data_IF_594928479637
#
_entry.id   IF_594928479637
#
_cell.length_a   1.000
_cell.length_b   1.000
_cell.length_c   1.000
_cell.angle_alpha   90.00
_cell.angle_beta   90.00
_cell.angle_gamma   90.00
#
_symmetry.space_group_name_H-M   'P 1'
#
loop_
_entity.id
_entity.type
_entity.pdbx_description
1 polymer ?
#
# COMPACT_ATOMS: atom_id res chain seq x y z
N UNK A 1 49.50 -7.07 -5.77
CA UNK A 1 49.33 -5.68 -5.22
C UNK A 1 48.94 -5.87 -3.26
N UNK A 2 48.21 -6.35 -3.28
CA UNK A 2 47.29 -6.75 -1.89
C UNK A 2 48.68 -7.42 -0.91
N UNK A 3 49.42 -8.40 -1.13
CA UNK A 3 49.97 -8.61 -0.28
C UNK A 3 51.33 -7.82 -0.20
N UNK A 4 51.70 -6.82 -1.02
CA UNK A 4 52.81 -6.35 -0.73
C UNK A 4 51.91 -5.00 0.40
N UNK A 5 51.34 -4.37 -0.16
CA UNK A 5 50.47 -3.57 1.27
C UNK A 5 50.60 -4.02 2.63
N UNK A 6 49.70 -5.49 2.96
CA UNK A 6 49.66 -6.25 4.14
C UNK A 6 50.94 -6.94 4.85
N UNK A 7 52.23 -6.68 3.72
CA UNK A 7 53.99 -6.90 4.66
C UNK A 7 54.44 -5.63 4.88
N UNK A 8 54.34 -4.31 4.40
CA UNK A 8 54.46 -3.30 4.59
C UNK A 8 53.91 -2.75 6.48
N UNK A 9 52.61 -2.41 5.72
CA UNK A 9 51.50 -2.10 6.91
C UNK A 9 50.34 -2.78 7.40
N UNK A 10 50.74 -2.96 8.64
CA UNK A 10 49.46 -4.31 10.15
C UNK A 10 48.09 -3.41 8.98
N UNK A 11 47.49 -4.40 8.65
CA UNK A 11 45.97 -4.59 8.13
C UNK A 11 44.83 -4.76 9.35
N UNK A 12 43.70 -4.44 9.70
CA UNK A 12 42.54 -4.62 10.09
C UNK A 12 41.56 -5.45 9.68
N UNK A 13 41.54 -6.81 9.97
CA UNK A 13 40.80 -8.13 9.39
C UNK A 13 39.14 -7.35 9.45
N UNK A 14 38.79 -6.24 9.92
CA UNK A 14 37.59 -6.71 10.09
C UNK A 14 36.85 -5.57 9.10
N UNK A 15 38.00 -4.83 8.73
CA UNK A 15 37.69 -3.64 7.43
C UNK A 15 38.24 -3.69 6.14
N UNK A 16 38.18 -5.37 6.14
CA UNK A 16 38.54 -6.15 4.49
C UNK A 16 37.48 -5.75 4.29
N UNK A 17 37.14 -5.49 3.12
CA UNK A 17 35.86 -5.68 2.07
C UNK A 17 36.35 -6.22 0.90
N UNK A 18 35.97 -7.13 0.31
CA UNK A 18 36.39 -7.99 -1.04
C UNK A 18 35.15 -7.47 -2.11
N UNK A 19 34.67 -6.21 -2.84
CA UNK A 19 34.23 -6.21 -3.64
C UNK A 19 34.26 -6.99 -5.24
N UNK A 20 35.65 -7.65 -5.26
CA UNK A 20 36.32 -8.06 -6.68
C UNK A 20 35.17 -9.30 -6.44
N UNK A 21 35.09 -9.95 -5.61
CA UNK A 21 34.65 -11.85 -5.62
C UNK A 21 32.79 -11.50 -5.30
N UNK A 22 32.72 -10.24 -4.51
CA UNK A 22 31.36 -9.75 -4.63
C UNK A 22 31.43 -8.21 -5.04
N UNK A 23 30.94 -8.39 -6.55
CA UNK A 23 30.86 -7.12 -6.94
C UNK A 23 29.47 -6.13 -6.41
N UNK A 24 29.33 -4.89 -6.58
CA UNK A 24 28.70 -4.16 -5.80
C UNK A 24 26.83 -4.17 -7.23
N UNK A 25 25.95 -3.61 -6.90
CA UNK A 25 24.93 -3.87 -7.92
C UNK A 25 25.15 -2.82 -8.78
N UNK A 26 25.48 -2.09 -8.57
CA UNK A 26 26.11 -1.24 -9.77
C UNK A 26 27.58 -1.63 -10.56
N UNK A 27 27.86 -2.59 -10.45
CA UNK A 27 28.79 -2.84 -10.83
C UNK A 27 30.67 -2.80 -10.32
N UNK A 28 30.43 -1.89 -9.06
CA UNK A 28 31.53 -1.53 -8.92
C UNK A 28 32.38 -2.62 -8.28
N UNK A 29 33.94 -2.76 -8.47
CA UNK A 29 34.53 -4.13 -8.36
C UNK A 29 36.21 -3.25 -7.38
N UNK A 30 36.41 -3.46 -6.54
CA UNK A 30 37.67 -3.02 -5.69
C UNK A 30 37.90 -3.92 -4.43
N UNK A 31 39.47 -4.41 -4.35
CA UNK A 31 39.52 -4.54 -2.61
C UNK A 31 39.69 -3.76 -1.84
N UNK A 32 39.27 -3.51 -0.94
CA UNK A 32 39.15 -1.98 0.44
C UNK A 32 39.82 -3.02 1.07
N UNK A 33 41.01 -2.45 1.60
CA UNK A 33 41.85 -2.94 3.34
C UNK A 33 42.22 -1.51 3.54
N UNK A 34 42.47 -1.65 5.50
CA UNK A 34 42.53 -0.84 6.04
C UNK A 34 43.48 -0.91 6.99
N UNK A 35 44.85 0.16 6.86
CA UNK A 35 46.22 -0.01 7.33
C UNK A 35 46.35 0.65 8.17
N UNK A 36 47.60 0.12 9.16
CA UNK A 36 47.85 1.38 9.70
C UNK A 36 49.19 2.08 9.29
N UNK A 37 49.54 3.15 8.99
CA UNK A 37 50.49 3.94 8.83
C UNK A 37 51.54 3.71 10.57
N UNK A 38 53.05 4.33 9.89
CA UNK A 38 53.93 3.65 10.88
C UNK A 38 53.80 5.46 11.76
N UNK A 39 52.91 6.57 11.04
CA UNK A 39 52.52 8.05 11.27
C UNK A 39 50.92 7.80 12.69
N UNK A 40 50.65 5.92 13.00
CA UNK A 40 49.64 6.06 14.14
C UNK A 40 48.40 6.47 13.32
N UNK A 41 48.13 6.91 11.93
CA UNK A 41 46.96 7.10 11.26
C UNK A 41 46.14 5.77 10.69
N UNK A 42 44.92 5.20 10.29
CA UNK A 42 44.52 4.65 9.35
C UNK A 42 44.18 5.31 8.61
N UNK A 43 44.73 4.37 7.33
CA UNK A 43 44.59 4.37 5.75
C UNK A 43 43.83 3.98 5.05
N UNK A 44 43.12 4.03 4.34
CA UNK A 44 42.37 2.87 3.11
C UNK A 44 42.82 2.64 2.23
N UNK A 45 43.03 1.97 1.47
CA UNK A 45 43.95 1.48 0.68
C UNK A 45 42.64 0.73 -0.50
N UNK A 46 42.45 1.36 -1.71
CA UNK A 46 41.53 0.49 -2.69
C UNK A 46 42.37 0.32 -3.51
N UNK A 47 42.16 -1.35 -4.10
CA UNK A 47 43.19 -2.03 -5.44
C UNK A 47 42.32 -2.05 -6.07
N UNK A 48 42.10 -1.29 -7.06
CA UNK A 48 41.39 -2.32 -8.93
C UNK A 48 42.52 -2.11 -9.77
N UNK A 49 41.59 -2.88 -11.00
CA UNK A 49 42.59 -2.50 -11.95
C UNK A 49 41.85 -1.76 -13.06
N UNK A 50 42.60 -1.50 -13.95
CA UNK A 50 42.06 -0.43 -15.05
C UNK A 50 40.87 -0.55 -15.16
N UNK A 51 40.41 -1.93 -15.59
CA UNK A 51 39.09 -1.92 -16.25
C UNK A 51 37.80 -1.06 -15.02
N UNK A 52 38.37 -2.03 -13.47
CA UNK A 52 37.44 -1.68 -12.79
C UNK A 52 37.26 -0.07 -12.42
N UNK A 53 38.75 0.54 -12.40
CA UNK A 53 38.38 1.92 -12.30
C UNK A 53 37.88 2.47 -12.93
N UNK A 54 37.49 2.12 -14.27
CA UNK A 54 37.16 2.69 -15.79
C UNK A 54 35.65 2.84 -15.18
N UNK A 55 34.93 1.58 -14.70
CA UNK A 55 33.52 1.01 -14.41
C UNK A 55 33.46 2.24 -13.23
N UNK A 56 34.01 1.71 -11.91
CA UNK A 56 33.88 3.24 -10.74
C UNK A 56 33.70 4.03 -10.95
N UNK A 57 34.48 5.08 -12.16
CA UNK A 57 34.58 6.42 -12.14
C UNK A 57 33.67 6.82 -13.06
N UNK A 58 33.58 5.94 -14.18
CA UNK A 58 32.32 6.42 -15.57
C UNK A 58 30.68 5.63 -15.29
N UNK A 59 31.03 4.49 -14.84
CA UNK A 59 29.74 3.94 -14.21
C UNK A 59 29.08 3.05 -15.77
N UNK A 60 27.87 3.12 -16.05
CA UNK A 60 27.27 2.42 -17.40
C UNK A 60 27.43 2.72 -18.82
N UNK A 61 28.08 4.06 -18.40
CA UNK A 61 28.16 4.99 -20.24
C UNK A 61 30.28 4.56 -20.74
N UNK A 62 30.82 3.90 -19.64
CA UNK A 62 31.97 3.22 -19.65
C UNK A 62 31.74 1.58 -20.93
N UNK A 63 31.13 0.70 -19.45
CA UNK A 63 30.70 -0.51 -20.37
C UNK A 63 30.28 -0.46 -22.14
N UNK A 64 29.64 0.46 -22.37
CA UNK A 64 29.21 0.59 -23.66
C UNK A 64 30.34 1.31 -24.34
N UNK A 65 31.18 1.66 -24.12
CA UNK A 65 32.55 2.18 -25.53
C UNK A 65 33.43 1.25 -25.49
N UNK A 66 33.42 0.67 -23.89
CA UNK A 66 34.44 -0.72 -23.85
C UNK A 66 34.15 -1.62 -25.07
N UNK A 67 32.73 -2.42 -24.98
CA UNK A 67 31.97 -2.98 -25.72
C UNK A 67 32.19 -3.20 -27.46
N UNK A 68 31.98 -1.42 -27.70
CA UNK A 68 32.00 -1.17 -28.63
C UNK A 68 33.67 -1.10 -29.82
N UNK A 69 34.52 -0.94 -29.05
CA UNK A 69 36.02 -1.19 -29.45
C UNK A 69 37.35 -2.43 -29.01
N UNK A 70 36.48 -3.08 -28.28
CA UNK A 70 37.26 -3.95 -27.62
C UNK A 70 36.55 -5.92 -28.03
N UNK A 71 37.42 -5.93 -29.02
CA UNK A 71 37.71 -7.45 -29.45
C UNK A 71 37.43 -7.38 -31.04
N UNK A 72 38.59 -7.42 -31.31
CA UNK A 72 38.98 -7.76 -32.95
C UNK A 72 38.24 -7.20 -34.18
N UNK A 73 39.04 -6.63 -34.61
CA UNK A 73 38.63 -6.19 -36.39
C UNK A 73 38.93 -8.08 -37.06
N UNK A 74 38.63 -8.18 -38.45
CA UNK A 74 38.82 -9.58 -38.69
C UNK A 74 37.53 -10.69 -38.46
N UNK A 75 36.25 -10.31 -38.63
CA UNK A 75 35.26 -10.91 -39.87
C UNK A 75 34.20 -10.96 -39.78
N UNK A 76 34.09 -10.01 -41.09
CA UNK A 76 32.40 -9.66 -41.52
C UNK A 76 32.00 -10.60 -41.78
N UNK A 77 31.38 -11.45 -41.58
CA UNK A 77 30.47 -12.45 -42.23
C UNK A 77 29.36 -13.03 -41.20
N UNK A 78 28.39 -12.90 -41.88
CA UNK A 78 26.84 -13.19 -41.07
C UNK A 78 27.20 -14.34 -40.02
N UNK A 79 26.68 -13.49 -38.42
CA UNK A 79 26.72 -14.41 -37.81
C UNK A 79 24.82 -14.17 -37.64
N UNK A 80 23.73 -14.93 -36.76
CA UNK A 80 22.50 -15.03 -36.92
C UNK A 80 22.30 -14.00 -35.55
N UNK A 81 21.35 -13.14 -35.69
CA UNK A 81 20.76 -12.22 -34.39
C UNK A 81 20.75 -13.43 -33.05
N UNK A 82 20.27 -14.47 -32.93
CA UNK A 82 19.96 -15.82 -32.34
C UNK A 82 21.50 -16.02 -31.53
N UNK A 83 23.06 -16.06 -32.45
CA UNK A 83 24.02 -16.10 -32.22
C UNK A 83 24.78 -15.85 -31.23
N UNK A 84 24.77 -13.98 -31.62
CA UNK A 84 24.82 -12.96 -30.85
C UNK A 84 24.39 -12.64 -29.71
N UNK A 85 23.08 -13.34 -29.60
CA UNK A 85 22.24 -13.12 -28.46
C UNK A 85 23.31 -14.35 -27.30
N UNK A 86 23.57 -15.57 -28.01
CA UNK A 86 24.14 -16.38 -27.02
C UNK A 86 25.45 -16.57 -26.55
N UNK A 87 26.20 -15.76 -27.91
CA UNK A 87 27.46 -15.56 -27.88
C UNK A 87 28.13 -14.04 -26.40
N UNK A 88 26.97 -13.40 -26.37
CA UNK A 88 26.57 -12.28 -25.44
C UNK A 88 26.40 -12.74 -23.66
N UNK A 89 25.38 -13.92 -23.92
CA UNK A 89 24.92 -14.27 -22.61
C UNK A 89 26.51 -15.30 -21.62
N UNK A 90 27.17 -15.67 -22.61
CA UNK A 90 28.52 -16.45 -22.36
C UNK A 90 29.92 -15.59 -21.09
N UNK A 91 29.73 -14.28 -21.48
CA UNK A 91 30.70 -13.48 -20.98
C UNK A 91 30.49 -11.96 -20.20
N UNK A 92 29.60 -12.14 -19.32
CA UNK A 92 29.59 -10.41 -18.46
C UNK A 92 28.45 -10.32 -17.73
N UNK A 93 28.61 -9.99 -16.50
CA UNK A 93 28.13 -9.98 -15.27
C UNK A 93 26.98 -10.13 -15.04
N UNK A 94 26.73 -11.01 -14.13
CA UNK A 94 25.45 -11.88 -13.36
C UNK A 94 23.91 -11.06 -12.86
N UNK A 95 24.49 -9.69 -12.19
CA UNK A 95 23.62 -8.87 -12.44
C UNK A 95 22.50 -8.47 -13.20
N UNK A 96 23.22 -7.81 -14.43
CA UNK A 96 22.55 -7.02 -15.63
C UNK A 96 21.62 -8.30 -16.31
N UNK A 97 22.07 -9.06 -16.59
CA UNK A 97 21.90 -11.04 -16.75
C UNK A 97 20.33 -11.06 -16.17
N UNK A 98 20.26 -11.00 -14.85
CA UNK A 98 19.47 -11.63 -13.96
C UNK A 98 18.51 -10.52 -13.84
N UNK A 99 18.85 -8.79 -13.94
CA UNK A 99 17.64 -7.99 -14.09
C UNK A 99 17.22 -8.44 -15.39
N UNK A 100 17.61 -8.12 -16.61
CA UNK A 100 16.74 -8.69 -17.74
C UNK A 100 15.99 -9.56 -17.54
N UNK A 101 16.46 -11.12 -16.85
CA UNK A 101 15.60 -11.76 -16.90
C UNK A 101 13.90 -11.62 -16.01
N UNK A 102 14.93 -11.08 -14.67
CA UNK A 102 13.53 -10.12 -13.98
C UNK A 102 12.33 -9.68 -14.55
N UNK A 103 12.57 -8.55 -15.33
CA UNK A 103 12.37 -7.79 -16.44
C UNK A 103 11.16 -8.71 -17.37
N UNK A 104 11.66 -9.44 -17.95
CA UNK A 104 11.31 -10.81 -19.19
C UNK A 104 10.19 -11.43 -17.98
N UNK A 105 10.36 -11.79 -17.12
CA UNK A 105 9.59 -12.69 -16.57
C UNK A 105 8.08 -12.20 -15.78
N UNK A 106 8.40 -10.97 -15.57
CA UNK A 106 7.06 -9.85 -15.40
C UNK A 106 6.83 -9.62 -16.29
N UNK A 107 7.31 -9.09 -17.53
CA UNK A 107 6.53 -8.91 -18.90
C UNK A 107 5.58 -10.48 -19.73
N UNK A 108 6.06 -11.18 -19.54
CA UNK A 108 6.09 -12.37 -19.81
C UNK A 108 4.31 -13.20 -18.73
N UNK A 109 4.41 -12.55 -17.85
CA UNK A 109 3.66 -13.16 -17.33
C UNK A 109 2.26 -12.32 -17.17
N UNK A 110 2.07 -11.30 -17.89
CA UNK A 110 0.89 -10.50 -18.47
C UNK A 110 -0.22 -9.61 -17.42
N UNK A 111 1.12 -9.06 -16.66
CA UNK A 111 0.53 -7.88 -15.66
C UNK A 111 0.14 -6.77 -16.03
N UNK A 112 -0.93 -6.08 -16.38
CA UNK A 112 -1.37 -4.68 -17.02
C UNK A 112 -0.45 -3.51 -16.22
N UNK A 113 -0.09 -3.70 -15.43
CA UNK A 113 0.52 -2.69 -14.50
C UNK A 113 2.38 -2.63 -14.81
N UNK A 114 3.03 -2.99 -16.36
CA UNK A 114 4.39 -2.83 -16.33
C UNK A 114 5.07 -1.37 -15.85
N UNK A 115 4.51 -0.64 -16.07
CA UNK A 115 4.94 0.88 -15.45
C UNK A 115 4.77 1.42 -14.07
N UNK A 116 3.78 0.61 -13.20
CA UNK A 116 4.36 0.73 -12.04
C UNK A 116 5.79 -0.36 -11.03
N UNK A 117 5.79 -1.30 -11.95
CA UNK A 117 6.87 -2.10 -11.43
C UNK A 117 7.73 -1.28 -12.43
N UNK A 118 8.01 -0.79 -13.18
CA UNK A 118 9.08 -0.27 -13.62
C UNK A 118 9.66 1.04 -12.33
N UNK A 119 8.52 1.89 -11.78
CA UNK A 119 8.78 2.99 -10.87
C UNK A 119 8.76 2.15 -9.57
N UNK A 120 8.63 0.99 -8.94
CA UNK A 120 8.76 0.44 -7.90
C UNK A 120 10.20 -0.08 -7.77
N UNK A 121 11.11 -0.63 -9.09
CA UNK A 121 11.70 -1.01 -9.08
C UNK A 121 13.27 0.15 -9.16
N UNK A 122 12.89 1.06 -9.73
CA UNK A 122 13.91 2.40 -10.21
C UNK A 122 14.37 2.37 -8.35
N UNK A 123 13.17 2.40 -7.52
CA UNK A 123 13.49 2.82 -6.01
C UNK A 123 14.24 1.64 -5.26
N UNK A 124 14.21 0.33 -5.92
CA UNK A 124 15.59 -0.65 -5.64
C UNK A 124 17.04 -0.26 -5.70
N UNK A 125 16.97 -0.34 -7.23
CA UNK A 125 18.42 0.12 -7.43
C UNK A 125 19.24 0.88 -6.81
N UNK A 126 18.66 1.45 -6.13
CA UNK A 126 19.45 2.53 -4.93
C UNK A 126 19.51 2.39 -3.47
N UNK A 127 18.43 0.76 -2.99
CA UNK A 127 18.30 0.55 -1.65
C UNK A 127 19.81 -0.11 -1.34
N UNK A 128 20.31 0.25 -0.21
CA UNK A 128 21.48 -0.36 0.80
C UNK A 128 21.10 -2.09 0.43
N UNK A 129 21.96 -2.92 0.77
CA UNK A 129 21.38 -4.32 0.08
C UNK A 129 21.90 -5.10 1.74
N UNK A 130 21.55 -6.12 2.25
CA UNK A 130 21.50 -7.17 3.21
C UNK A 130 21.55 -8.60 3.27
N UNK A 131 22.68 -9.05 3.79
CA UNK A 131 23.30 -9.91 2.90
C UNK A 131 22.91 -11.45 4.12
N UNK A 132 22.05 -12.53 3.79
CA UNK A 132 21.82 -13.48 4.68
C UNK A 132 21.84 -15.02 4.07
N UNK A 133 22.25 -15.72 5.49
CA UNK A 133 22.62 -17.35 5.12
C UNK A 133 21.37 -17.66 5.10
N UNK A 134 21.59 -18.85 4.36
CA UNK A 134 20.74 -20.02 4.75
C UNK A 134 21.06 -20.87 5.35
N UNK A 135 20.50 -21.78 6.19
CA UNK A 135 20.76 -22.82 7.22
C UNK A 135 22.29 -23.89 6.82
N UNK A 136 22.35 -24.05 5.28
CA UNK A 136 23.44 -24.50 4.44
C UNK A 136 24.65 -23.77 4.35
N UNK A 137 24.66 -22.41 4.98
CA UNK A 137 25.67 -21.79 4.57
C UNK A 137 25.55 -20.93 3.18
N UNK A 138 24.76 -20.96 2.00
CA UNK A 138 24.45 -20.23 1.27
C UNK A 138 24.24 -18.90 1.97
N UNK A 139 25.01 -17.84 0.58
CA UNK A 139 24.70 -16.47 0.43
C UNK A 139 23.68 -16.04 -0.25
N UNK A 140 22.45 -14.99 0.39
CA UNK A 140 21.98 -14.63 -0.25
C UNK A 140 21.36 -13.56 -0.12
N UNK A 141 21.53 -12.47 -1.31
CA UNK A 141 21.21 -11.32 -1.24
C UNK A 141 19.71 -10.63 -1.22
N UNK A 142 19.49 -9.65 -0.65
CA UNK A 142 18.46 -8.66 -0.37
C UNK A 142 18.60 -7.59 -0.36
N UNK A 143 17.26 -6.93 -0.85
CA UNK A 143 17.16 -5.38 -0.18
C UNK A 143 17.13 -5.21 1.02
N UNK A 144 17.94 -4.03 1.84
CA UNK A 144 17.62 -3.69 2.89
C UNK A 144 16.07 -3.55 3.54
N UNK A 145 15.73 -3.78 4.51
CA UNK A 145 14.05 -4.24 5.06
C UNK A 145 13.67 -5.14 4.47
N UNK A 146 14.24 -6.19 3.47
CA UNK A 146 13.58 -7.37 3.24
C UNK A 146 13.05 -7.95 4.42
N UNK A 147 11.86 -9.09 4.35
CA UNK A 147 11.82 -9.66 5.37
C UNK A 147 12.12 -11.19 5.19
N UNK A 148 11.56 -12.35 6.16
CA UNK A 148 11.62 -13.59 6.22
C UNK A 148 10.99 -14.28 4.89
N UNK A 149 9.50 -13.29 4.75
CA UNK A 149 8.66 -13.78 3.45
C UNK A 149 9.74 -13.45 2.27
N UNK A 150 10.09 -12.34 2.09
CA UNK A 150 10.91 -12.02 0.73
C UNK A 150 12.24 -13.05 0.52
N UNK A 151 13.01 -13.37 1.69
CA UNK A 151 13.90 -14.58 1.53
C UNK A 151 13.17 -16.12 0.90
N UNK A 152 11.84 -16.57 2.02
CA UNK A 152 11.35 -17.09 1.12
C UNK A 152 11.14 -17.60 -0.24
N UNK A 153 10.40 -16.17 -0.76
CA UNK A 153 10.12 -15.82 -2.19
C UNK A 153 11.76 -16.10 -3.05
N UNK A 154 12.16 -15.60 -2.39
CA UNK A 154 13.27 -15.65 -2.98
C UNK A 154 14.02 -16.73 -3.34
N UNK A 155 14.13 -17.88 -2.22
CA UNK A 155 14.73 -19.07 -2.40
C UNK A 155 13.84 -19.94 -3.77
N UNK A 156 12.44 -20.05 -2.96
CA UNK A 156 11.45 -20.67 -3.73
C UNK A 156 9.96 -20.25 -3.97
N UNK A 157 9.60 -19.95 -5.09
CA UNK A 157 7.62 -20.20 -4.62
C UNK A 157 6.92 -20.69 -3.77
N UNK A 158 7.17 -21.75 -4.22
CA UNK A 158 6.54 -22.82 -3.32
C UNK A 158 7.33 -22.58 -1.80
N UNK A 159 8.70 -22.78 -1.38
CA UNK A 159 9.01 -22.40 -0.08
C UNK A 159 8.40 -21.35 0.12
N UNK A 160 7.94 -20.03 -0.06
CA UNK A 160 7.48 -18.50 0.18
C UNK A 160 5.84 -18.91 0.45
N UNK A 161 5.31 -19.40 -0.39
CA UNK A 161 3.94 -19.92 -0.27
C UNK A 161 3.42 -20.66 0.95
N UNK A 162 4.01 -21.58 0.86
CA UNK A 162 4.00 -22.40 2.37
C UNK A 162 4.31 -22.29 3.46
N UNK A 163 5.07 -20.74 3.89
CA UNK A 163 5.81 -20.38 4.72
C UNK A 163 4.59 -20.36 5.79
N UNK A 164 5.02 -20.75 7.26
CA UNK A 164 4.44 -20.37 8.26
C UNK A 164 5.05 -19.33 9.36
N UNK A 165 6.07 -19.66 9.49
CA UNK A 165 6.88 -18.73 10.00
C UNK A 165 8.57 -18.49 9.73
N UNK A 166 9.07 -17.71 10.25
CA UNK A 166 10.95 -18.10 9.96
C UNK A 166 11.56 -17.88 11.17
N UNK A 167 12.32 -18.49 11.49
CA UNK A 167 13.56 -18.21 12.97
C UNK A 167 14.83 -17.94 12.21
N UNK A 168 15.17 -16.67 13.05
CA UNK A 168 16.63 -16.12 12.65
C UNK A 168 17.44 -15.90 13.43
N UNK A 169 18.82 -16.86 13.46
CA UNK A 169 19.34 -17.06 14.30
C UNK A 169 19.10 -18.19 15.57
N UNK A 170 18.52 -18.92 14.77
CA UNK A 170 17.64 -20.07 15.87
C UNK A 170 16.41 -19.56 16.44
N UNK A 171 15.89 -18.14 16.69
CA UNK A 171 15.28 -18.07 17.39
C UNK A 171 13.41 -17.39 16.33
N UNK A 172 12.73 -18.08 16.88
CA UNK A 172 11.36 -17.99 15.91
C UNK A 172 11.07 -15.95 16.26
N UNK A 173 10.84 -15.79 14.74
CA UNK A 173 10.48 -14.32 14.12
C UNK A 173 9.31 -13.98 13.87
N UNK A 174 8.56 -12.81 13.96
CA UNK A 174 7.73 -12.57 13.00
C UNK A 174 8.20 -12.21 11.57
N UNK A 175 6.99 -12.72 10.77
CA UNK A 175 7.18 -13.10 8.98
C UNK A 175 7.37 -11.81 8.69
N UNK A 176 7.04 -10.46 9.16
CA UNK A 176 7.54 -9.03 8.79
C UNK A 176 8.31 -8.60 9.68
N UNK A 177 9.48 -9.29 10.14
CA UNK A 177 10.75 -8.67 11.05
C UNK A 177 11.84 -8.30 9.86
N UNK A 178 12.17 -7.38 9.58
CA UNK A 178 13.24 -6.95 8.60
C UNK A 178 14.55 -7.73 8.92
N UNK A 179 15.09 -8.03 7.95
CA UNK A 179 16.31 -8.73 8.21
C UNK A 179 17.50 -8.31 8.12
N UNK A 180 18.69 -8.12 8.98
CA UNK A 180 20.20 -7.67 8.97
C UNK A 180 21.21 -8.83 8.16
N UNK A 181 22.38 -7.92 8.29
CA UNK A 181 23.46 -8.69 7.46
C UNK A 181 23.99 -9.86 8.42
N UNK A 182 24.09 -10.80 7.77
CA UNK A 182 25.10 -11.47 8.86
C UNK A 182 23.85 -12.86 9.37
N UNK A 183 22.56 -12.39 9.48
CA UNK A 183 21.34 -13.36 10.01
C UNK A 183 21.37 -14.76 9.07
N UNK A 184 21.11 -15.62 9.37
CA UNK A 184 21.22 -17.04 9.06
C UNK A 184 19.40 -17.28 9.56
N UNK A 185 18.70 -17.44 8.39
CA UNK A 185 17.54 -17.75 8.09
C UNK A 185 16.98 -19.11 8.14
N UNK A 186 16.05 -19.29 8.72
CA UNK A 186 15.13 -20.58 8.68
C UNK A 186 13.56 -20.81 8.23
N UNK A 187 13.45 -21.18 7.02
CA UNK A 187 11.80 -21.21 6.81
C UNK A 187 11.03 -21.92 7.41
N UNK A 188 9.91 -22.23 8.09
CA UNK A 188 9.45 -23.24 8.74
C UNK A 188 8.34 -23.22 7.50
N UNK A 189 7.94 -24.27 6.87
CA UNK A 189 6.83 -24.82 5.84
C UNK A 189 6.29 -25.43 6.09
N UNK A 190 4.46 -25.69 5.43
CA UNK A 190 3.73 -26.29 6.01
C UNK A 190 2.56 -26.40 4.35
N UNK A 191 2.46 -27.59 3.88
CA UNK A 191 1.56 -28.24 2.97
C UNK A 191 0.41 -27.16 2.70
N UNK A 192 -0.42 -27.11 3.94
CA UNK A 192 -2.06 -26.34 4.52
C UNK A 192 -1.66 -24.98 4.29
N UNK A 193 -0.48 -24.45 3.99
CA UNK A 193 -0.50 -23.06 3.98
C UNK A 193 -0.39 -22.42 2.69
N UNK A 194 -1.18 -21.20 2.42
CA UNK A 194 -1.58 -20.71 0.99
C UNK A 194 -0.86 -19.16 1.70
N UNK A 195 -0.64 -18.50 0.85
CA UNK A 195 -0.70 -17.33 0.60
C UNK A 195 -1.62 -16.37 1.08
N UNK A 196 -1.52 -15.26 1.93
CA UNK A 196 -3.00 -14.54 2.19
C UNK A 196 -2.46 -12.22 2.13
N UNK A 197 -3.72 -11.91 1.82
CA UNK A 197 -3.56 -10.55 1.71
C UNK A 197 -2.81 -9.73 2.13
N UNK A 198 -2.63 -9.90 3.83
CA UNK A 198 -1.86 -9.44 4.65
C UNK A 198 -0.14 -9.47 4.47
N UNK A 199 0.36 -10.65 3.44
CA UNK A 199 1.79 -11.00 3.76
C UNK A 199 2.08 -9.49 2.16
N UNK A 200 1.00 -8.63 1.86
CA UNK A 200 1.29 -7.97 0.97
C UNK A 200 1.84 -6.50 1.37
N UNK A 201 1.49 -6.56 2.42
CA UNK A 201 2.35 -5.61 3.81
C UNK A 201 3.48 -5.62 4.79
N UNK A 202 3.75 -6.82 4.56
CA UNK A 202 5.14 -7.32 5.35
C UNK A 202 6.50 -7.70 3.84
N UNK A 203 6.10 -8.10 2.69
CA UNK A 203 6.84 -7.90 2.24
C UNK A 203 6.95 -6.67 1.01
N UNK A 204 8.74 -6.72 0.94
CA UNK A 204 9.40 -5.31 0.51
C UNK A 204 9.74 -5.21 -1.18
N UNK A 205 9.83 -6.51 -1.50
CA UNK A 205 10.49 -7.00 -2.63
C UNK A 205 9.35 -7.10 -3.89
N UNK A 206 9.38 -6.56 -4.89
CA UNK A 206 8.50 -6.78 -5.89
C UNK A 206 7.86 -8.00 -6.76
N UNK A 207 9.33 -8.88 -7.13
CA UNK A 207 9.35 -9.81 -6.99
C UNK A 207 8.38 -10.81 -6.06
N UNK A 208 8.46 -11.21 -4.69
CA UNK A 208 7.38 -11.88 -3.58
C UNK A 208 6.34 -10.88 -3.90
N UNK A 209 6.05 -9.93 -4.56
CA UNK A 209 4.62 -9.14 -4.05
C UNK A 209 4.08 -9.61 -5.38
N UNK A 210 4.13 -9.60 -6.32
CA UNK A 210 4.06 -10.36 -7.75
C UNK A 210 3.82 -11.52 -7.66
N UNK A 211 4.51 -12.74 -6.91
CA UNK A 211 4.04 -14.03 -6.87
C UNK A 211 3.32 -14.37 -5.74
N UNK A 212 3.29 -13.40 -4.96
CA UNK A 212 1.57 -13.60 -3.87
C UNK A 212 0.73 -12.95 -4.56
N UNK A 213 0.51 -11.94 -5.04
CA UNK A 213 -0.82 -11.37 -6.00
C UNK A 213 -1.29 -12.33 -7.05
N UNK A 214 -0.15 -12.84 -7.92
CA UNK A 214 -1.01 -14.18 -8.65
C UNK A 214 -1.23 -15.46 -8.05
N UNK A 215 -0.65 -16.21 -6.70
CA UNK A 215 -1.35 -16.62 -6.29
C UNK A 215 -2.65 -16.59 -5.18
N UNK A 216 -2.70 -15.66 -4.83
CA UNK A 216 -4.14 -14.92 -4.73
C UNK A 216 -5.35 -15.02 -5.11
N UNK A 217 -4.51 -14.04 -6.71
CA UNK A 217 -5.58 -14.28 -7.77
C UNK A 217 -6.10 -15.82 -8.50
N UNK A 218 -4.91 -16.54 -8.76
CA UNK A 218 -5.02 -18.16 -9.06
C UNK A 218 -6.24 -18.75 -7.65
N UNK A 219 -5.76 -18.36 -6.37
CA UNK A 219 -7.57 -18.38 -5.49
C UNK A 219 -8.22 -18.13 -5.54
N UNK A 220 -8.62 -16.67 -5.75
CA UNK A 220 -9.48 -16.63 -6.14
C UNK A 220 -10.16 -17.22 -7.24
N UNK A 221 -9.34 -17.29 -8.50
CA UNK A 221 -9.98 -17.65 -9.71
C UNK A 221 -11.05 -19.01 -9.63
N UNK A 222 -10.32 -19.91 -8.54
CA UNK A 222 -10.87 -21.46 -8.18
C UNK A 222 -11.90 -21.03 -7.60
N UNK A 223 -11.96 -20.12 -6.01
CA UNK A 223 -13.11 -19.59 -5.66
C UNK A 223 -14.23 -19.48 -6.77
N UNK A 224 -13.90 -18.78 -7.60
CA UNK A 224 -14.62 -17.93 -8.74
C UNK A 224 -15.79 -19.18 -9.13
N UNK A 225 -15.08 -20.19 -9.87
CA UNK A 225 -15.40 -21.40 -10.73
C UNK A 225 -16.36 -21.85 -9.80
N UNK A 226 -16.57 -22.51 -8.15
CA UNK A 226 -17.23 -22.63 -7.57
C UNK A 226 -18.51 -21.73 -7.33
N UNK A 227 -18.14 -20.24 -7.24
CA UNK A 227 -19.11 -18.98 -7.08
C UNK A 227 -20.35 -19.25 -8.56
N UNK A 228 -19.96 -19.34 -9.41
CA UNK A 228 -20.23 -19.52 -10.68
C UNK A 228 -21.15 -20.68 -10.91
N UNK A 229 -21.06 -22.05 -10.40
CA UNK A 229 -21.61 -23.31 -10.20
C UNK A 229 -23.10 -22.85 -9.08
N UNK A 230 -22.52 -22.02 -7.99
CA UNK A 230 -23.62 -21.95 -7.29
C UNK A 230 -24.84 -21.08 -7.83
N UNK A 231 -24.13 -19.64 -8.44
CA UNK A 231 -25.20 -18.58 -9.18
C UNK A 231 -25.78 -19.35 -10.13
N UNK A 232 -25.10 -20.43 -10.84
CA UNK A 232 -25.97 -21.40 -11.65
C UNK A 232 -27.07 -22.03 -11.34
N UNK A 233 -27.02 -23.32 -10.14
CA UNK A 233 -27.93 -23.74 -9.55
C UNK A 233 -29.31 -22.50 -9.19
N UNK A 234 -29.04 -20.99 -8.42
CA UNK A 234 -29.57 -20.30 -7.96
C UNK A 234 -30.73 -19.79 -9.11
N UNK A 235 -30.11 -19.57 -10.45
CA UNK A 235 -30.63 -19.15 -11.75
C UNK A 235 -32.28 -20.36 -11.90
N UNK A 236 -31.38 -21.78 -11.72
CA UNK A 236 -32.20 -22.77 -12.20
C UNK A 236 -33.31 -22.81 -10.80
N UNK A 237 -33.24 -22.38 -9.89
CA UNK A 237 -34.36 -22.60 -8.58
C UNK A 237 -34.98 -21.49 -8.82
N UNK A 238 -34.94 -20.33 -9.65
CA UNK A 238 -35.34 -18.87 -9.38
C UNK A 238 -36.47 -18.89 -11.00
N UNK A 239 -35.90 -20.13 -12.01
CA UNK A 239 -36.93 -20.57 -13.25
C UNK A 239 -35.86 -19.31 -14.24
N UNK A 240 -34.71 -19.12 -14.15
CA UNK A 240 -34.37 -18.06 -14.90
C UNK A 240 -33.12 -18.57 -15.82
N UNK A 241 -32.85 -18.58 -17.11
CA UNK A 241 -31.60 -18.97 -17.55
C UNK A 241 -30.15 -18.37 -17.30
N UNK A 242 -29.10 -18.97 -17.55
CA UNK A 242 -28.11 -17.82 -16.89
C UNK A 242 -27.29 -17.51 -18.14
N UNK A 243 -28.41 -16.20 -18.74
CA UNK A 243 -27.65 -15.92 -19.88
C UNK A 243 -26.95 -14.36 -19.53
N UNK A 244 -26.17 -13.93 -20.10
CA UNK A 244 -24.90 -12.70 -20.00
C UNK A 244 -25.77 -11.75 -19.18
N UNK A 245 -27.18 -11.57 -20.02
CA UNK A 245 -27.69 -10.43 -19.54
C UNK A 245 -28.05 -10.19 -18.05
N UNK A 246 -28.51 -11.37 -17.41
CA UNK A 246 -29.03 -11.79 -15.93
C UNK A 246 -27.43 -11.52 -14.80
N UNK A 247 -26.56 -11.66 -15.91
CA UNK A 247 -25.16 -11.79 -15.07
C UNK A 247 -24.71 -10.32 -15.10
N UNK A 248 -25.01 -9.57 -16.10
CA UNK A 248 -24.69 -8.34 -16.11
C UNK A 248 -25.91 -6.87 -15.27
N UNK A 249 -27.09 -8.10 -15.07
CA UNK A 249 -28.01 -6.90 -14.15
C UNK A 249 -27.45 -7.39 -12.81
N UNK A 250 -27.15 -8.44 -12.32
CA UNK A 250 -26.34 -8.66 -11.10
C UNK A 250 -25.14 -8.09 -10.64
N UNK A 251 -24.40 -8.00 -11.72
CA UNK A 251 -23.03 -7.08 -11.88
C UNK A 251 -23.26 -5.65 -11.53
N UNK A 252 -24.45 -4.86 -12.09
CA UNK A 252 -24.77 -3.36 -11.67
C UNK A 252 -25.83 -3.17 -10.28
N UNK A 253 -26.28 -4.41 -9.66
CA UNK A 253 -26.89 -4.33 -8.60
C UNK A 253 -26.28 -4.10 -7.40
N UNK A 254 -24.87 -5.17 -7.70
CA UNK A 254 -24.37 -5.59 -6.55
C UNK A 254 -22.69 -4.37 -6.44
N UNK A 255 -22.87 -3.65 -7.65
CA UNK A 255 -21.62 -2.82 -8.19
C UNK A 255 -20.15 -3.85 -8.01
N UNK A 256 -20.48 -4.43 -9.25
CA UNK A 256 -19.24 -5.25 -9.19
C UNK A 256 -18.28 -5.22 -10.61
N UNK A 257 -17.27 -5.06 -10.51
CA UNK A 257 -16.41 -4.44 -12.16
C UNK A 257 -16.59 -5.64 -12.92
N UNK A 258 -16.55 -6.94 -12.09
CA UNK A 258 -16.49 -8.26 -13.54
C UNK A 258 -17.20 -9.57 -13.03
N UNK A 259 -17.51 -10.23 -13.88
CA UNK A 259 -18.19 -11.17 -13.47
C UNK A 259 -17.63 -12.51 -12.59
N UNK A 260 -16.45 -12.45 -13.07
CA UNK A 260 -15.26 -13.22 -11.98
C UNK A 260 -15.17 -12.76 -10.94
N UNK A 261 -15.39 -11.53 -10.24
CA UNK A 261 -15.54 -10.86 -8.65
C UNK A 261 -16.99 -11.19 -8.53
N UNK A 262 -18.13 -11.05 -8.90
CA UNK A 262 -19.37 -11.37 -8.68
C UNK A 262 -19.07 -12.79 -8.37
N UNK A 263 -18.61 -13.86 -9.35
CA UNK A 263 -18.43 -15.60 -8.60
C UNK A 263 -18.03 -15.49 -7.30
N UNK A 264 -16.45 -14.61 -7.34
CA UNK A 264 -15.84 -15.00 -6.05
C UNK A 264 -16.87 -14.45 -4.49
N UNK A 265 -17.24 -13.41 -4.68
CA UNK A 265 -17.95 -13.04 -3.62
C UNK A 265 -19.23 -14.04 -3.60
N UNK A 266 -19.98 -14.13 -4.80
CA UNK A 266 -20.87 -15.67 -3.97
C UNK A 266 -19.94 -16.56 -3.36
N UNK A 267 -19.61 -17.22 -3.92
CA UNK A 267 -17.97 -17.96 -3.49
C UNK A 267 -18.10 -18.11 -2.03
N UNK A 268 -17.35 -16.53 -1.89
CA UNK A 268 -16.81 -16.61 -0.32
C UNK A 268 -18.35 -16.02 0.69
N UNK A 269 -19.69 -16.08 0.31
CA UNK A 269 -20.50 -15.52 1.18
C UNK A 269 -20.72 -14.04 0.91
N UNK A 270 -20.13 -13.23 0.22
CA UNK A 270 -20.40 -11.76 0.96
C UNK A 270 -21.50 -11.40 -0.11
N UNK A 271 -22.24 -12.00 -0.89
CA UNK A 271 -23.22 -11.97 -1.70
C UNK A 271 -23.96 -13.23 -1.59
N UNK A 272 -25.34 -13.51 -0.30
CA UNK A 272 -26.24 -14.20 0.23
C UNK A 272 -26.99 -14.17 -1.20
N UNK A 273 -26.75 -15.31 -2.22
CA UNK A 273 -27.57 -15.72 -2.79
C UNK A 273 -29.65 -16.12 -2.49
N UNK A 274 -29.53 -16.34 -1.23
CA UNK A 274 -30.87 -16.29 -0.86
C UNK A 274 -31.69 -15.62 -0.09
N UNK A 275 -30.78 -14.51 0.18
CA UNK A 275 -31.46 -13.00 0.82
C UNK A 275 -31.73 -12.23 -0.49
N UNK A 276 -30.94 -12.23 -1.58
CA UNK A 276 -31.53 -11.41 -2.80
C UNK A 276 -32.94 -11.30 -2.98
N UNK A 277 -32.98 -10.28 -3.24
CA UNK A 277 -34.62 -9.53 -3.47
C UNK A 277 -34.52 -8.67 -4.06
N UNK A 278 -35.62 -8.09 -4.27
CA UNK A 278 -36.15 -6.76 -5.01
C UNK A 278 -36.37 -6.80 -6.57
N UNK A 279 -36.72 -8.62 -7.37
CA UNK A 279 -36.60 -8.86 -8.71
C UNK A 279 -37.40 -9.44 -9.27
N UNK A 280 -37.83 -8.95 -10.20
CA UNK A 280 -39.31 -9.24 -11.05
C UNK A 280 -38.69 -10.60 -12.44
N UNK A 281 -39.47 -11.51 -12.09
CA UNK A 281 -38.79 -12.46 -13.50
C UNK A 281 -39.62 -12.51 -14.75
N UNK A 282 -39.37 -10.86 -16.17
CA UNK A 282 -40.09 -11.30 -17.42
C UNK A 282 -39.58 -12.12 -18.28
N UNK A 283 -40.21 -12.70 -19.05
CA UNK A 283 -39.50 -13.30 -20.13
C UNK A 283 -38.24 -14.00 -19.94
N UNK A 284 -37.95 -14.38 -18.48
CA UNK A 284 -36.66 -15.14 -18.50
C UNK A 284 -35.59 -14.43 -18.40
N UNK A 285 -35.83 -13.10 -17.79
CA UNK A 285 -34.91 -11.91 -16.99
C UNK A 285 -35.30 -11.63 -15.92
N UNK A 286 -34.09 -11.26 -15.15
CA UNK A 286 -34.26 -10.51 -13.79
C UNK A 286 -34.61 -9.09 -13.85
N UNK A 287 -35.40 -8.90 -13.69
CA UNK A 287 -35.92 -7.01 -13.84
C UNK A 287 -36.22 -6.65 -12.37
N UNK A 288 -34.53 -6.06 -11.97
CA UNK A 288 -34.63 -5.36 -10.71
C UNK A 288 -35.21 -4.08 -10.56
N UNK A 289 -35.93 -4.33 -9.55
CA UNK A 289 -36.69 -3.70 -8.76
C UNK A 289 -36.25 -1.96 -8.98
N UNK A 290 -36.35 -1.19 -9.38
CA UNK A 290 -35.90 0.10 -9.88
C UNK A 290 -35.90 0.82 -7.99
N UNK A 291 -34.57 0.07 -7.48
CA UNK A 291 -34.37 1.45 -6.63
C UNK A 291 -33.77 2.91 -7.68
N UNK A 292 -33.69 3.69 -6.89
CA UNK A 292 -33.42 5.12 -7.44
C UNK A 292 -31.82 4.77 -8.07
N UNK A 293 -32.10 4.83 -8.84
CA UNK A 293 -31.04 4.72 -10.55
C UNK A 293 -29.62 5.66 -10.18
N UNK A 294 -28.37 5.54 -9.81
CA UNK A 294 -27.61 6.16 -9.49
C UNK A 294 -27.02 6.26 -11.71
N UNK A 295 -27.67 7.58 -11.70
CA UNK A 295 -27.21 8.21 -12.48
C UNK A 295 -25.80 7.63 -13.87
N UNK A 296 -26.28 6.78 -14.66
CA UNK A 296 -24.88 6.27 -15.02
C UNK A 296 -24.30 7.83 -15.93
N UNK A 297 -22.80 8.29 -15.44
CA UNK A 297 -22.37 8.61 -16.17
C UNK A 297 -22.51 9.13 -17.94
N UNK A 298 -23.42 10.34 -17.76
CA UNK A 298 -23.70 11.02 -18.98
C UNK A 298 -23.55 12.59 -18.23
N UNK A 299 -22.92 13.38 -18.32
CA UNK A 299 -22.85 14.56 -18.36
C UNK A 299 -24.14 15.15 -17.60
N UNK A 300 -24.46 15.04 -16.61
CA UNK A 300 -25.94 15.55 -15.82
C UNK A 300 -26.10 17.11 -15.71
N UNK A 301 -26.71 16.91 -17.27
CA UNK A 301 -27.89 18.73 -17.33
C UNK A 301 -28.94 18.12 -16.93
N UNK A 302 -28.52 18.60 -15.73
CA UNK A 302 -29.91 18.85 -14.87
C UNK A 302 -30.98 19.18 -15.43
N UNK A 303 -32.58 18.60 -15.09
CA UNK A 303 -33.73 19.10 -15.17
C UNK A 303 -33.54 21.12 -15.19
N UNK A 304 -33.97 21.45 -16.33
CA UNK A 304 -34.37 22.93 -16.18
C UNK A 304 -34.64 23.73 -14.60
N UNK A 305 -36.19 22.46 -14.15
CA UNK A 305 -36.15 22.76 -12.43
C UNK A 305 -35.39 22.74 -11.43
N UNK A 306 -34.57 21.74 -11.80
CA UNK A 306 -33.24 21.51 -10.26
C UNK A 306 -32.42 22.51 -10.60
N UNK A 307 -32.16 23.06 -11.73
CA UNK A 307 -30.94 23.95 -12.22
C UNK A 307 -31.79 25.30 -11.66
N UNK A 308 -32.94 25.61 -11.86
CA UNK A 308 -33.67 26.75 -11.45
C UNK A 308 -33.67 26.34 -9.45
N UNK A 309 -33.94 25.09 -9.00
CA UNK A 309 -34.20 24.80 -7.93
C UNK A 309 -32.31 26.03 -6.94
N UNK A 310 -31.63 25.05 -7.72
CA UNK A 310 -30.10 25.41 -7.07
C UNK A 310 -29.74 26.66 -7.24
N UNK A 311 -29.82 27.01 -8.17
CA UNK A 311 -29.75 28.74 -8.45
C UNK A 311 -30.73 29.73 -7.55
N UNK A 312 -32.13 29.48 -7.18
CA UNK A 312 -32.21 30.06 -6.13
C UNK A 312 -32.03 29.79 -5.01
N UNK A 313 -31.83 28.73 -4.30
CA UNK A 313 -31.06 28.16 -3.02
C UNK A 313 -29.85 29.14 -2.97
N UNK A 314 -29.05 29.25 -4.30
CA UNK A 314 -27.61 30.19 -3.57
C UNK A 314 -27.77 31.40 -3.75
N UNK A 315 -28.99 32.33 -4.51
CA UNK A 315 -29.48 33.45 -4.50
C UNK A 315 -29.91 34.20 -2.99
N UNK A 316 -30.41 33.14 -2.24
CA UNK A 316 -31.20 32.94 -1.08
C UNK A 316 -29.84 33.02 -0.06
N UNK A 317 -29.15 32.08 -0.22
CA UNK A 317 -27.80 31.98 0.49
C UNK A 317 -26.49 33.18 0.63
N UNK A 318 -26.64 33.83 -0.58
CA UNK A 318 -25.67 34.78 -0.09
C UNK A 318 -24.23 33.77 -0.75
N UNK A 319 -23.28 34.50 -1.07
CA UNK A 319 -21.95 33.86 -1.77
C UNK A 319 -21.50 32.85 -0.84
N UNK A 320 -21.28 33.07 0.72
CA UNK A 320 -21.21 32.45 1.53
C UNK A 320 -22.55 32.14 2.78
N UNK A 321 -22.42 30.88 2.82
CA UNK A 321 -23.64 30.41 3.82
C UNK A 321 -23.11 30.25 5.19
N UNK A 322 -23.77 30.95 6.36
CA UNK A 322 -22.96 31.11 7.76
C UNK A 322 -23.91 30.14 9.05
N UNK A 323 -22.94 29.21 9.46
CA UNK A 323 -23.26 28.05 10.37
C UNK A 323 -23.41 28.90 11.57
N UNK A 324 -24.57 28.84 11.92
CA UNK A 324 -24.49 29.02 13.64
C UNK A 324 -25.27 30.28 14.20
N UNK A 325 -25.51 31.17 13.07
CA UNK A 325 -26.47 32.37 13.34
C UNK A 325 -27.43 32.36 13.11
N UNK A 326 -28.37 32.80 13.60
CA UNK A 326 -30.07 32.61 13.75
C UNK A 326 -30.80 33.31 12.29
N UNK A 327 -29.83 33.95 11.51
CA UNK A 327 -30.20 34.75 10.64
C UNK A 327 -30.12 34.07 9.28
N UNK A 328 -29.57 33.00 8.93
CA UNK A 328 -29.98 32.55 7.86
C UNK A 328 -30.95 31.39 7.58
N UNK A 329 -32.15 31.70 7.05
CA UNK A 329 -33.04 31.27 6.96
C UNK A 329 -33.34 30.14 6.11
N UNK A 330 -32.39 29.28 6.21
CA UNK A 330 -32.36 28.11 5.21
C UNK A 330 -31.90 27.04 5.98
N UNK A 331 -32.60 25.90 6.04
CA UNK A 331 -32.20 24.46 6.88
C UNK A 331 -30.65 23.79 6.23
N UNK A 332 -30.00 23.36 7.35
CA UNK A 332 -29.08 22.61 7.28
C UNK A 332 -28.18 22.20 8.12
N UNK A 333 -28.20 20.74 7.52
CA UNK A 333 -27.50 19.31 8.91
C UNK A 333 -26.29 18.97 8.52
N UNK A 334 -25.59 19.08 9.38
CA UNK A 334 -24.22 18.34 9.58
C UNK A 334 -24.66 16.97 8.65
N UNK A 335 -23.29 16.78 8.17
CA UNK A 335 -22.74 15.08 7.33
C UNK A 335 -22.04 14.17 8.53
N UNK A 336 -22.89 13.02 8.73
CA UNK A 336 -22.15 11.77 9.68
C UNK A 336 -20.93 11.57 8.87
N UNK A 337 -20.33 11.38 7.87
CA UNK A 337 -19.50 10.52 7.52
C UNK A 337 -18.16 11.24 7.65
N UNK A 338 -18.10 12.53 8.18
CA UNK A 338 -16.89 13.66 8.82
C UNK A 338 -16.71 14.42 10.14
N UNK A 339 -18.25 14.52 10.67
CA UNK A 339 -18.95 15.03 11.68
C UNK A 339 -18.40 16.25 12.40
N UNK A 340 -18.66 17.64 10.83
CA UNK A 340 -17.83 18.81 11.03
C UNK A 340 -18.13 19.20 12.21
N UNK A 341 -17.05 20.21 13.20
CA UNK A 341 -17.66 20.84 13.97
C UNK A 341 -16.69 22.46 14.21
N UNK A 342 -17.08 23.12 14.72
CA UNK A 342 -16.80 24.70 14.65
C UNK A 342 -15.42 24.55 15.09
N UNK A 343 -14.76 25.76 13.47
CA UNK A 343 -13.49 25.66 13.55
C UNK A 343 -12.84 24.91 12.51
N UNK A 344 -13.79 23.86 11.64
CA UNK A 344 -12.82 23.05 10.79
C UNK A 344 -13.52 24.13 9.72
N UNK A 345 -12.31 23.68 8.29
CA UNK A 345 -13.05 24.05 7.10
C UNK A 345 -13.74 23.37 5.88
N UNK A 346 -14.90 23.70 5.75
CA UNK A 346 -16.21 22.99 5.09
C UNK A 346 -16.41 23.80 4.47
N UNK A 347 -17.44 23.10 3.54
CA UNK A 347 -18.29 23.08 2.28
C UNK A 347 -19.73 22.80 2.59
N UNK A 348 -20.56 23.46 1.81
CA UNK A 348 -21.85 22.66 2.39
C UNK A 348 -21.82 22.55 0.37
N UNK A 349 -23.30 21.15 0.58
CA UNK A 349 -23.37 20.19 -0.49
C UNK A 349 -25.16 20.13 -0.51
N UNK A 350 -25.36 20.78 -1.72
CA UNK A 350 -26.82 20.73 -1.54
C UNK A 350 -27.25 19.47 -2.41
N UNK A 351 -28.06 18.63 -1.61
CA UNK A 351 -28.30 17.43 -1.81
C UNK A 351 -29.36 17.37 -2.82
N UNK A 352 -30.05 16.34 -3.59
CA UNK A 352 -30.85 16.09 -4.15
C UNK A 352 -32.33 16.51 -3.77
N UNK A 353 -32.62 16.14 -2.83
CA UNK A 353 -34.31 16.35 -1.88
C UNK A 353 -33.93 18.46 -1.27
N UNK A 354 -33.05 18.73 -1.74
CA UNK A 354 -33.37 20.53 -1.83
C UNK A 354 -33.04 20.44 -0.53
N UNK A 355 -31.99 19.71 0.36
CA UNK A 355 -31.12 20.29 2.08
C UNK A 355 -29.96 20.31 1.75
N UNK A 356 -29.41 20.98 2.70
CA UNK A 356 -27.36 21.70 2.90
C UNK A 356 -26.72 20.27 3.50
N UNK A 357 -26.37 19.92 3.44
CA UNK A 357 -25.57 18.94 3.83
C UNK A 357 -24.05 20.01 4.27
N UNK A 358 -23.37 20.22 5.51
CA UNK A 358 -22.29 20.28 5.42
C UNK A 358 -21.26 19.11 5.70
N UNK A 359 -19.79 19.34 5.02
CA UNK A 359 -18.58 18.66 4.81
C UNK A 359 -17.61 18.99 5.34
N UNK A 360 -16.80 18.25 5.69
CA UNK A 360 -15.13 19.31 5.83
C UNK A 360 -14.29 18.75 4.31
N UNK A 361 -13.55 19.68 4.46
CA UNK A 361 -12.70 19.57 3.04
C UNK A 361 -11.82 18.71 3.12
N UNK A 362 -11.25 18.00 3.99
CA UNK A 362 -10.41 16.43 4.19
C UNK A 362 -11.70 15.04 3.97
N UNK A 363 -12.86 15.54 4.36
CA UNK A 363 -13.88 14.63 3.94
C UNK A 363 -13.68 13.48 3.04
N UNK A 364 -13.68 12.32 2.96
CA UNK A 364 -13.57 10.73 2.15
C UNK A 364 -14.24 11.32 0.98
N UNK A 365 -15.34 11.87 1.08
CA UNK A 365 -16.41 12.16 -0.19
C UNK A 365 -16.30 13.61 -0.55
N UNK A 366 -15.30 14.28 -0.06
CA UNK A 366 -15.21 15.54 -0.51
C UNK A 366 -14.27 15.67 -2.49
N UNK A 367 -13.85 14.85 -2.14
CA UNK A 367 -13.26 14.36 -3.58
C UNK A 367 -14.36 14.11 -4.74
N UNK A 368 -15.06 13.44 -4.38
CA UNK A 368 -16.16 13.05 -5.11
C UNK A 368 -16.81 14.02 -5.46
N UNK A 369 -17.48 14.74 -4.64
CA UNK A 369 -17.83 15.87 -4.49
C UNK A 369 -18.21 17.04 -5.23
N UNK A 370 -16.82 17.58 -4.78
CA UNK A 370 -16.28 18.67 -5.55
C UNK A 370 -15.62 18.50 -6.98
N UNK A 371 -15.50 17.08 -7.24
CA UNK A 371 -14.78 17.40 -8.92
C UNK A 371 -16.12 16.82 -9.39
N UNK A 372 -16.99 15.91 -8.98
CA UNK A 372 -18.33 15.65 -9.92
C UNK A 372 -19.57 16.50 -10.09
N UNK A 373 -19.76 17.36 -9.17
CA UNK A 373 -20.86 17.84 -8.47
C UNK A 373 -20.53 19.04 -8.03
N UNK A 374 -19.86 20.30 -8.46
CA UNK A 374 -19.10 21.12 -8.26
C UNK A 374 -20.47 22.55 -8.61
N UNK A 375 -21.17 22.16 -9.11
CA UNK A 375 -22.46 23.29 -9.26
C UNK A 375 -23.55 23.24 -8.26
N UNK A 376 -23.17 22.27 -6.96
CA UNK A 376 -23.94 22.01 -6.09
C UNK A 376 -23.50 22.33 -4.88
N UNK A 377 -21.87 22.58 -4.95
CA UNK A 377 -21.47 23.27 -3.66
C UNK A 377 -21.64 24.87 -3.74
N UNK A 378 -21.59 25.21 -2.03
CA UNK A 378 -21.55 26.05 -1.81
C UNK A 378 -20.59 26.62 -0.55
N UNK A 379 -19.95 27.99 -0.38
CA UNK A 379 -18.97 28.10 0.24
C UNK A 379 -19.82 28.34 1.60
N UNK A 380 -18.84 27.88 2.94
CA UNK A 380 -19.60 27.66 3.95
C UNK A 380 -18.41 28.31 5.16
N UNK A 381 -18.81 28.99 5.88
CA UNK A 381 -17.85 29.60 7.37
C UNK A 381 -18.76 29.50 8.41
N UNK A 382 -17.93 28.92 9.41
CA UNK A 382 -19.02 28.89 10.93
C UNK A 382 -19.18 30.38 11.30
N UNK A 383 -20.30 30.58 11.73
CA UNK A 383 -20.27 32.02 12.43
C UNK A 383 -19.50 31.91 13.71
N UNK A 384 -19.34 32.53 14.10
CA UNK A 384 -18.27 32.94 15.39
C UNK A 384 -18.49 33.35 16.51
N UNK A 385 -19.28 32.28 17.11
CA UNK A 385 -19.67 32.45 19.07
C UNK A 385 -20.79 31.19 19.12
N UNK A 386 -20.54 30.05 18.92
CA UNK A 386 -21.95 29.21 19.70
C UNK A 386 -20.99 28.28 20.29
N UNK A 387 -21.00 28.27 21.36
CA UNK A 387 -20.67 26.98 22.77
C UNK A 387 -21.25 26.38 23.12
N UNK A 388 -21.51 25.34 21.71
CA UNK A 388 -21.93 23.65 21.64
C UNK A 388 -21.02 23.14 21.96
N UNK A 389 -21.25 21.59 23.00
CA UNK A 389 -20.63 20.86 23.07
C UNK A 389 -20.60 19.79 21.87
N UNK A 390 -19.57 19.29 21.41
CA UNK A 390 -19.86 18.26 20.09
C UNK A 390 -19.30 17.02 20.56
N UNK A 391 -19.61 15.99 20.22
CA UNK A 391 -19.38 15.05 20.31
C UNK A 391 -17.93 14.35 19.10
N UNK A 392 -17.05 13.84 19.78
CA UNK A 392 -15.87 13.23 18.27
C UNK A 392 -15.34 12.60 19.16
N UNK A 393 -15.03 11.45 17.99
CA UNK A 393 -14.28 10.11 18.43
C UNK A 393 -12.72 10.76 17.61
N UNK A 394 -11.68 10.19 18.82
CA UNK A 394 -10.55 10.39 18.94
C UNK A 394 -10.06 8.98 18.87
N UNK A 395 -9.28 8.42 17.80
CA UNK A 395 -8.43 7.15 17.97
C UNK A 395 -7.49 7.42 18.18
N UNK A 396 -6.15 6.85 19.07
CA UNK A 396 -4.97 6.38 19.17
C UNK A 396 -4.18 5.16 19.51
N UNK A 397 -3.13 5.09 19.14
CA UNK A 397 -2.47 3.57 18.58
C UNK A 397 -0.79 3.75 19.17
N UNK A 398 -0.64 3.04 20.07
CA UNK A 398 0.95 3.06 20.06
C UNK A 398 1.28 1.63 20.38
N UNK A 399 2.71 1.60 21.96
CA UNK A 399 2.91 0.59 22.19
C UNK A 399 2.47 0.32 23.55
N UNK A 400 1.35 -1.14 23.82
CA UNK A 400 1.41 -1.27 24.95
C UNK A 400 2.43 -1.08 26.54
N UNK A 401 2.51 -0.47 27.16
CA UNK A 401 3.15 -0.35 28.05
C UNK A 401 2.34 -0.22 29.66
N UNK A 402 2.55 -0.35 30.40
CA UNK A 402 1.63 -1.04 31.78
C UNK A 402 1.81 0.59 32.49
N UNK A 403 0.53 0.90 32.76
CA UNK A 403 -0.54 1.57 33.17
C UNK A 403 -0.81 2.88 32.31
N UNK A 404 -0.49 2.65 30.73
CA UNK A 404 -0.86 3.40 29.96
C UNK A 404 -2.36 4.10 29.93
N UNK A 405 -3.38 2.64 30.18
CA UNK A 405 -5.05 3.06 29.88
C UNK A 405 -4.94 4.54 30.90
N UNK A 406 -4.40 4.33 32.59
CA UNK A 406 -4.44 5.32 33.62
C UNK A 406 -3.77 6.74 32.97
N UNK A 407 -3.23 6.58 32.40
CA UNK A 407 -2.34 8.30 31.90
C UNK A 407 -3.50 8.82 30.65
N UNK A 408 -3.56 7.84 29.57
CA UNK A 408 -4.59 8.44 28.23
C UNK A 408 -5.82 8.68 29.32
N UNK A 409 -6.61 8.41 30.12
CA UNK A 409 -8.11 8.76 30.86
C UNK A 409 -7.69 9.61 31.56
N UNK A 410 -6.26 10.35 32.55
CA UNK A 410 -6.30 10.89 33.19
C UNK A 410 -6.12 12.70 32.13
N UNK A 411 -5.44 12.26 31.27
CA UNK A 411 -5.08 13.48 30.45
C UNK A 411 -6.36 14.14 29.84
N UNK A 412 -7.39 12.90 29.48
CA UNK A 412 -8.63 13.23 28.95
C UNK A 412 -9.29 13.90 29.97
N UNK A 413 -9.33 13.29 30.99
CA UNK A 413 -10.11 14.02 31.77
C UNK A 413 -9.64 14.80 33.24
N UNK A 414 -8.84 14.71 33.96
CA UNK A 414 -8.38 15.65 35.09
C UNK A 414 -7.47 16.93 34.15
N UNK A 415 -6.63 17.02 33.20
CA UNK A 415 -6.04 17.93 32.57
C UNK A 415 -6.54 18.52 31.60
N UNK A 416 -7.10 18.09 30.85
CA UNK A 416 -7.94 18.49 29.89
C UNK A 416 -9.79 19.08 30.23
N UNK A 417 -9.93 18.27 30.84
CA UNK A 417 -11.24 18.55 31.79
C UNK A 417 -12.18 17.92 30.41
N UNK A 418 -12.19 17.10 29.51
CA UNK A 418 -12.88 16.82 28.78
C UNK A 418 -13.86 15.28 29.13
N UNK A 419 -14.85 15.59 28.84
CA UNK A 419 -16.25 14.54 29.44
C UNK A 419 -16.21 13.78 28.30
N UNK A 420 -15.79 12.10 28.68
CA UNK A 420 -15.96 11.19 28.12
C UNK A 420 -17.47 10.31 27.66
N UNK A 421 -17.67 9.79 26.22
CA UNK A 421 -18.98 9.22 26.73
C UNK A 421 -18.94 7.63 26.45
N UNK A 422 -17.45 7.24 25.70
CA UNK A 422 -17.19 5.89 25.72
C UNK A 422 -15.37 6.11 25.29
N UNK A 423 -14.95 4.55 26.13
CA UNK A 423 -13.49 4.73 25.84
C UNK A 423 -13.54 3.06 25.39
N UNK A 424 -12.33 2.85 24.80
CA UNK A 424 -12.29 1.08 24.51
C UNK A 424 -10.88 1.08 24.29
N UNK A 425 -9.85 -0.01 24.53
CA UNK A 425 -8.37 0.06 24.63
C UNK A 425 -8.30 -1.68 24.23
N UNK A 426 -8.08 -1.87 23.08
CA UNK A 426 -7.84 -3.16 22.49
C UNK A 426 -6.44 -3.60 22.23
N UNK A 427 -5.72 -4.21 22.94
CA UNK A 427 -4.68 -4.65 22.69
C UNK A 427 -4.38 -6.14 21.97
N UNK A 428 -2.74 -5.70 21.33
CA UNK A 428 -2.84 -7.04 19.98
C UNK A 428 -1.47 -6.96 19.87
N UNK A 429 -0.51 -7.69 20.10
CA UNK A 429 0.84 -8.19 19.91
C UNK A 429 1.77 -6.98 20.25
N UNK A 430 1.52 -6.59 21.43
CA UNK A 430 2.29 -5.50 22.20
C UNK A 430 1.90 -4.17 22.00
N UNK A 431 1.04 -3.79 20.63
CA UNK A 431 0.28 -2.68 20.29
C UNK A 431 -0.27 -2.32 20.83
N UNK A 432 -0.86 -0.99 21.47
CA UNK A 432 -2.37 -1.27 21.69
C UNK A 432 -2.95 0.00 20.59
N UNK A 433 -4.54 -0.13 20.23
CA UNK A 433 -5.60 0.40 19.33
C UNK A 433 -6.65 0.68 20.80
N UNK A 434 -6.36 2.01 20.77
CA UNK A 434 -7.54 2.82 21.64
C UNK A 434 -9.03 3.53 20.91
N UNK A 435 -10.03 3.83 21.14
CA UNK A 435 -10.63 4.72 21.02
C UNK A 435 -11.56 5.43 21.94
N UNK A 436 -11.77 6.53 22.17
CA UNK A 436 -12.46 7.42 23.42
C UNK A 436 -13.08 8.66 22.61
N UNK A 437 -14.30 8.87 22.29
CA UNK A 437 -15.88 9.37 22.26
C UNK A 437 -15.61 10.43 23.20
N UNK A 438 -15.47 11.69 22.89
CA UNK A 438 -15.62 12.78 23.91
C UNK A 438 -16.09 13.90 23.11
N UNK A 439 -16.09 14.72 24.31
CA UNK A 439 -16.89 16.07 24.39
C UNK A 439 -16.07 17.31 24.26
N UNK A 440 -16.15 17.50 23.08
CA UNK A 440 -15.05 19.34 22.61
C UNK A 440 -16.23 20.33 22.65
N UNK A 441 -15.26 21.10 22.78
CA UNK A 441 -16.05 22.93 22.57
C UNK A 441 -15.90 23.22 21.38
N UNK A 442 -14.51 23.35 20.08
CA UNK A 442 -14.13 23.26 19.03
C UNK A 442 -13.04 22.73 18.89
N UNK A 443 -12.67 22.78 17.74
CA UNK A 443 -11.52 22.41 16.88
C UNK A 443 -10.39 23.05 17.48
N UNK A 444 -9.91 23.88 18.02
CA UNK A 444 -8.63 24.29 18.51
C UNK A 444 -8.31 23.52 20.30
N UNK A 445 -9.53 23.26 21.06
CA UNK A 445 -9.77 21.84 22.24
C UNK A 445 -9.31 21.16 21.71
N UNK A 446 -10.04 20.38 20.70
CA UNK A 446 -9.88 19.39 20.02
C UNK A 446 -8.96 18.81 19.48
N UNK A 447 -7.61 19.99 18.71
CA UNK A 447 -6.16 19.82 18.55
C UNK A 447 -5.33 19.60 20.22
N UNK A 448 -5.54 20.55 21.00
CA UNK A 448 -4.96 20.61 22.12
C UNK A 448 -4.81 19.82 22.54
N UNK A 449 -5.90 18.40 23.07
CA UNK A 449 -6.37 17.49 23.55
C UNK A 449 -5.49 16.33 23.02
N UNK A 450 -5.33 16.17 21.57
CA UNK A 450 -4.90 15.63 20.17
C UNK A 450 -3.47 15.40 21.10
N UNK A 451 -3.00 16.69 20.93
CA UNK A 451 -1.72 16.55 21.20
C UNK A 451 -0.91 16.41 22.34
N UNK A 452 -1.71 16.57 23.37
CA UNK A 452 -1.62 16.34 24.98
C UNK A 452 -2.03 14.83 25.31
N UNK A 453 -2.66 14.10 23.74
CA UNK A 453 -2.48 12.51 23.76
C UNK A 453 -1.08 11.98 23.42
N UNK A 454 -0.52 12.78 22.59
CA UNK A 454 0.74 12.37 21.62
C UNK A 454 1.68 12.49 22.48
N UNK A 455 1.67 13.31 23.39
CA UNK A 455 2.63 13.59 24.47
C UNK A 455 2.94 12.27 25.74
N UNK A 456 1.72 11.27 25.68
CA UNK A 456 1.91 10.46 26.66
C UNK A 456 2.88 9.21 26.14
N UNK A 457 3.39 8.99 26.95
CA UNK A 457 4.37 8.06 27.02
C UNK A 457 3.83 6.44 26.34
N UNK A 458 4.51 6.16 24.96
CA UNK A 458 3.35 5.11 24.50
C UNK A 458 2.55 5.28 23.40
N UNK A 459 2.21 6.29 23.02
CA UNK A 459 0.92 6.72 22.53
C UNK A 459 1.82 7.21 20.97
N UNK A 460 2.13 6.85 19.86
CA UNK A 460 2.52 6.85 19.02
C UNK A 460 1.46 7.74 17.89
N UNK A 461 0.55 7.59 17.47
CA UNK A 461 -0.78 8.18 16.35
C UNK A 461 -1.90 8.56 17.04
N UNK A 462 -1.89 10.06 16.84
CA UNK A 462 -3.66 10.41 17.00
C UNK A 462 -4.60 10.89 16.49
N UNK A 463 -5.70 10.56 16.04
CA UNK A 463 -6.33 10.59 14.81
C UNK A 463 -7.78 10.77 15.24
N UNK A 464 -8.66 11.66 14.83
CA UNK A 464 -9.82 12.07 14.68
C UNK A 464 -10.68 10.97 14.18
N UNK A 465 -11.52 9.84 14.89
CA UNK A 465 -12.10 8.91 14.31
C UNK A 465 -13.58 9.27 13.44
N UNK A 466 -13.86 8.77 12.10
CA UNK A 466 -14.94 9.20 11.10
C UNK A 466 -16.16 8.32 11.48
N UNK A 467 -17.18 8.45 11.86
CA UNK A 467 -18.06 7.07 11.65
C UNK A 467 -18.37 6.59 10.25
N UNK A 468 -17.92 5.33 10.50
CA UNK A 468 -18.32 4.38 9.60
C UNK A 468 -19.59 4.23 9.65
N UNK A 469 -20.87 4.93 8.05
CA UNK A 469 -21.62 4.78 7.99
C UNK A 469 -22.16 3.97 7.65
#
# INVERSE_FOLDING_TARGET
TYSMVTDFYQPNPDRLRDWISLPKANGYESLHTTVMSPTGKWVEVQIRSQRMDDMAERGLAAHWRYKTEGGSEESDIAMSPSERAEALAAKGGDNIDSWLGQIREVLEGGEVDALNFIDEFKLNLFSEEVYVFTPTGDLITLPAGATPLDFAFRIHTKVGSQCIGAKVNHKLVPLSEPLSSGDQVEIITSRKQVPKEDWLQYVVTASARSKIRSALNEEARIQALEGKDKLRKWFRKVGVEGHSDNVLGMLKRFKVDSPHALHHRIATGLIDLDRVRGFHIRSGRLEWDKGPEPASSKAYVGSKEEAASITQLKEEAGDVLLIGDGQDTLDYGLAACCTPIPGDDVFGFITVSGGIKIHRQNCPNATNLLSRYAYRVMKTEWASKAAEKFEVGVGFTGIDDIGLVNAVTNVISADMRVDMRAISFESKDGMFEGAARVIVSDTEHLKSLMRALEDVPGVHTVERLQEEG
#
